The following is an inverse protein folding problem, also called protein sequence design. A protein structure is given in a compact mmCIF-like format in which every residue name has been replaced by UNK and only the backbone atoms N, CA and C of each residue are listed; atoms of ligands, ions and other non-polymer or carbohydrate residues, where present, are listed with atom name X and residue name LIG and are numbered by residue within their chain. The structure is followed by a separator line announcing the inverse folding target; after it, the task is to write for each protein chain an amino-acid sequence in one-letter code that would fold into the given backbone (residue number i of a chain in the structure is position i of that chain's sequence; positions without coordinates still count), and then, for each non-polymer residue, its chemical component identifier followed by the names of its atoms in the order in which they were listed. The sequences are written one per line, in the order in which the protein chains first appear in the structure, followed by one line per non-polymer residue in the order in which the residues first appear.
data_IF_129062527812
#
_entry.id   IF_129062527812
#
_cell.length_a   1.000
_cell.length_b   1.000
_cell.length_c   1.000
_cell.angle_alpha   90.00
_cell.angle_beta   90.00
_cell.angle_gamma   90.00
#
_symmetry.space_group_name_H-M   'P 1'
#
loop_
_entity.id
_entity.type
_entity.pdbx_description
1 polymer ?
#
# COMPACT_ATOMS: atom_id res chain seq x y z
N UNK A 1 7.61 17.00 -23.13
CA UNK A 1 6.79 15.76 -22.72
C UNK A 1 5.08 16.44 -23.09
N UNK A 2 4.93 15.13 -24.33
CA UNK A 2 3.40 14.92 -24.85
C UNK A 2 2.91 13.96 -24.53
N UNK A 3 1.63 14.04 -24.36
CA UNK A 3 0.87 12.58 -25.00
C UNK A 3 0.70 12.41 -26.50
N UNK A 4 0.48 11.08 -26.14
CA UNK A 4 0.00 10.11 -28.17
C UNK A 4 -0.68 9.01 -27.30
N UNK A 5 -1.48 7.83 -28.41
CA UNK A 5 -2.21 6.65 -28.13
C UNK A 5 -0.59 5.62 -28.01
N UNK A 6 -1.11 5.28 -26.94
CA UNK A 6 -0.08 4.03 -26.99
C UNK A 6 -0.68 2.51 -27.90
N UNK A 7 0.23 1.94 -28.34
CA UNK A 7 -0.04 0.51 -28.83
C UNK A 7 -0.10 -0.85 -27.49
N UNK A 8 0.10 -0.35 -26.51
CA UNK A 8 0.81 -1.35 -25.21
C UNK A 8 -0.97 -2.30 -24.81
N UNK A 9 -0.82 -2.96 -25.05
CA UNK A 9 -2.13 -4.13 -23.92
C UNK A 9 -2.86 -2.60 -23.12
N UNK A 10 -4.43 -3.18 -23.40
CA UNK A 10 -4.94 -1.96 -22.71
C UNK A 10 -5.73 -0.84 -23.13
N UNK A 11 -4.99 -0.70 -24.70
CA UNK A 11 -4.90 1.13 -25.15
C UNK A 11 -4.75 1.96 -24.36
N UNK A 12 -5.59 3.10 -24.90
CA UNK A 12 -5.58 4.61 -23.87
C UNK A 12 -4.18 5.44 -24.42
N UNK A 13 -3.17 5.62 -23.75
CA UNK A 13 -2.25 6.80 -24.52
C UNK A 13 -1.13 6.37 -23.01
N UNK A 14 -0.29 7.16 -23.45
CA UNK A 14 1.45 7.27 -23.24
C UNK A 14 2.02 8.45 -23.02
N UNK A 15 2.68 8.82 -21.81
CA UNK A 15 3.72 9.91 -22.45
C UNK A 15 5.08 9.64 -23.18
N UNK A 16 5.36 10.70 -24.00
CA UNK A 16 6.31 10.31 -24.73
C UNK A 16 7.18 11.98 -25.21
N UNK A 17 8.20 11.08 -25.83
CA UNK A 17 9.27 12.88 -25.59
C UNK A 17 9.53 13.46 -24.42
N UNK A 18 9.78 12.51 -23.85
CA UNK A 18 10.40 12.79 -21.89
C UNK A 18 11.97 12.99 -22.43
N UNK A 19 12.09 14.29 -22.48
CA UNK A 19 13.69 14.86 -23.14
C UNK A 19 14.41 14.67 -21.72
N UNK A 20 15.82 15.30 -21.70
CA UNK A 20 16.48 15.19 -20.29
C UNK A 20 16.11 16.11 -19.69
N UNK A 21 15.99 16.03 -18.07
CA UNK A 21 15.77 16.56 -17.02
C UNK A 21 14.31 16.64 -17.02
N UNK A 22 13.26 16.90 -18.31
CA UNK A 22 12.04 16.43 -17.65
C UNK A 22 11.54 16.01 -16.45
N UNK A 23 10.33 16.27 -15.55
CA UNK A 23 9.97 15.28 -15.14
C UNK A 23 8.25 15.45 -14.76
N UNK A 24 7.95 14.31 -14.05
CA UNK A 24 6.45 14.86 -13.71
C UNK A 24 6.41 14.76 -12.08
N UNK A 25 5.31 14.84 -11.43
CA UNK A 25 5.24 15.15 -10.11
C UNK A 25 3.30 14.17 -10.19
N UNK A 26 3.44 12.99 -8.88
CA UNK A 26 2.13 12.51 -8.62
C UNK A 26 2.24 12.46 -7.19
N UNK A 27 0.82 12.92 -6.66
CA UNK A 27 0.26 12.39 -5.20
C UNK A 27 0.18 10.95 -5.37
N UNK A 28 0.89 10.29 -4.43
CA UNK A 28 0.79 9.00 -3.93
C UNK A 28 0.00 9.05 -2.44
N UNK A 29 -0.65 7.95 -1.82
CA UNK A 29 -0.80 7.45 -0.26
C UNK A 29 -0.59 6.49 0.04
N UNK A 30 0.07 5.74 1.14
CA UNK A 30 0.11 4.64 1.88
C UNK A 30 -1.03 5.03 2.89
N UNK A 31 -2.28 4.40 3.04
CA UNK A 31 -3.32 4.72 3.73
C UNK A 31 -3.20 3.71 5.08
N UNK A 32 -1.97 3.05 5.19
CA UNK A 32 -1.48 2.49 6.68
C UNK A 32 -0.90 3.55 7.60
N UNK A 33 -1.46 2.97 8.38
CA UNK A 33 -0.17 3.30 9.73
C UNK A 33 1.30 3.15 9.88
N UNK A 34 1.78 2.82 9.23
CA UNK A 34 2.93 2.13 8.78
C UNK A 34 3.73 1.99 7.36
N UNK A 35 5.20 1.86 7.28
CA UNK A 35 5.82 1.62 5.80
C UNK A 35 5.80 0.27 5.60
N UNK A 36 5.35 0.82 4.13
CA UNK A 36 4.86 -0.96 3.25
C UNK A 36 6.03 -1.08 2.47
N UNK A 37 6.52 -2.34 2.17
CA UNK A 37 7.16 -2.75 1.00
C UNK A 37 6.84 -3.80 0.38
N UNK A 38 7.24 -3.04 -1.02
CA UNK A 38 6.50 -3.96 -1.89
C UNK A 38 7.61 -3.77 -3.43
N UNK A 39 7.16 -4.05 -4.77
CA UNK A 39 7.72 -3.61 -5.88
C UNK A 39 6.67 -2.34 -6.41
N UNK A 40 7.83 -1.20 -7.00
CA UNK A 40 7.05 -0.48 -7.87
C UNK A 40 7.22 -1.18 -9.45
N UNK A 41 6.50 -0.96 -10.55
CA UNK A 41 6.61 -1.33 -11.68
C UNK A 41 6.21 -0.26 -12.82
N UNK A 42 7.71 -0.12 -13.40
CA UNK A 42 7.72 1.12 -14.42
C UNK A 42 7.74 0.76 -15.93
N UNK A 43 6.36 0.81 -16.33
CA UNK A 43 5.96 0.34 -18.06
C UNK A 43 6.57 1.45 -18.83
N UNK A 44 7.37 1.27 -20.09
CA UNK A 44 8.48 2.08 -20.70
C UNK A 44 8.88 1.65 -22.18
N UNK A 45 8.87 2.58 -22.91
CA UNK A 45 9.41 2.08 -23.84
C UNK A 45 10.65 2.69 -24.66
N UNK A 46 11.95 2.29 -25.54
CA UNK A 46 12.24 3.04 -26.17
C UNK A 46 13.50 2.28 -26.80
N UNK A 47 13.54 2.83 -28.10
CA UNK A 47 14.85 2.34 -29.24
C UNK A 47 16.25 2.44 -28.97
N UNK A 48 16.24 2.86 -28.08
CA UNK A 48 18.01 3.81 -28.20
C UNK A 48 18.00 3.00 -26.44
N UNK A 49 19.70 3.18 -26.07
CA UNK A 49 20.33 2.93 -24.72
C UNK A 49 20.65 3.85 -24.27
N UNK A 50 20.62 3.61 -22.98
CA UNK A 50 21.22 4.76 -21.97
C UNK A 50 20.44 5.98 -21.59
N UNK A 51 19.32 4.98 -21.41
CA UNK A 51 18.21 5.42 -20.77
C UNK A 51 17.88 5.27 -19.17
N UNK A 52 18.66 6.60 -18.60
CA UNK A 52 18.30 6.74 -17.28
C UNK A 52 16.82 7.66 -16.44
N UNK A 53 16.36 6.87 -15.70
CA UNK A 53 15.24 7.45 -14.63
C UNK A 53 15.44 7.56 -13.73
N UNK A 54 14.77 8.69 -12.71
CA UNK A 54 15.17 8.60 -11.09
C UNK A 54 13.29 8.72 -10.70
N UNK A 55 13.31 8.40 -9.45
CA UNK A 55 11.89 8.24 -8.47
C UNK A 55 12.54 9.05 -7.09
N UNK A 56 11.64 10.06 -7.26
CA UNK A 56 11.88 10.57 -5.92
C UNK A 56 10.69 10.81 -5.08
N UNK A 57 10.73 10.85 -3.72
CA UNK A 57 9.71 11.14 -2.96
C UNK A 57 10.13 11.81 -1.62
N UNK A 58 9.57 13.27 -2.04
CA UNK A 58 9.45 14.14 -0.85
C UNK A 58 10.95 14.67 -1.16
N UNK A 59 11.56 14.73 -1.82
CA UNK A 59 13.21 14.61 -1.88
C UNK A 59 14.00 13.44 -1.70
N UNK A 60 13.35 12.50 -0.76
CA UNK A 60 14.29 11.00 -0.64
C UNK A 60 14.13 10.52 -1.83
N UNK A 61 15.08 9.99 -2.44
CA UNK A 61 15.68 9.37 -4.22
C UNK A 61 16.11 7.89 -3.59
N UNK A 62 15.12 6.73 -2.93
CA UNK A 62 15.51 5.43 -2.47
C UNK A 62 16.02 4.54 -3.47
N UNK A 63 15.57 4.88 -4.91
CA UNK A 63 16.42 4.19 -6.15
C UNK A 63 17.56 4.38 -6.48
N UNK A 64 18.02 5.33 -6.50
CA UNK A 64 18.88 6.29 -7.00
C UNK A 64 18.55 5.90 -8.81
N UNK A 65 19.57 6.28 -9.76
CA UNK A 65 19.16 5.89 -10.77
C UNK A 65 19.17 4.65 -11.15
N UNK A 66 17.98 4.68 -12.11
CA UNK A 66 17.20 3.46 -12.74
C UNK A 66 17.47 3.44 -14.09
N UNK A 67 18.42 2.08 -14.61
CA UNK A 67 18.69 1.93 -16.25
C UNK A 67 17.66 1.50 -17.02
N UNK A 68 17.35 2.25 -18.15
CA UNK A 68 16.34 1.54 -19.13
C UNK A 68 16.89 0.44 -20.15
N UNK A 69 16.79 -0.41 -19.78
CA UNK A 69 17.33 -1.60 -21.13
C UNK A 69 16.42 -0.74 -22.86
N UNK A 70 16.94 -0.86 -24.13
CA UNK A 70 16.38 -0.85 -25.44
C UNK A 70 15.28 -1.62 -25.81
N UNK A 71 13.98 -1.26 -25.86
CA UNK A 71 12.89 -2.17 -25.80
C UNK A 71 13.01 -2.54 -27.44
N UNK A 72 14.00 -2.14 -28.50
CA UNK A 72 13.45 -2.07 -29.78
C UNK A 72 12.70 -1.42 -30.76
N UNK A 73 11.99 -0.44 -29.37
CA UNK A 73 10.74 0.70 -30.27
C UNK A 73 10.46 1.39 -29.59
N UNK A 74 9.80 2.39 -29.57
CA UNK A 74 8.86 3.59 -28.94
C UNK A 74 7.64 3.21 -28.41
N UNK A 75 7.01 2.20 -28.97
CA UNK A 75 5.74 1.08 -28.70
C UNK A 75 5.98 -0.19 -28.50
N UNK A 76 7.38 -0.63 -28.11
CA UNK A 76 7.15 -1.90 -27.54
C UNK A 76 8.13 -1.91 -26.27
N UNK A 77 6.87 -2.39 -25.19
CA UNK A 77 6.86 -2.09 -24.37
C UNK A 77 7.71 -3.22 -23.35
N UNK A 78 8.24 -2.71 -22.27
CA UNK A 78 8.41 -3.68 -21.44
C UNK A 78 8.32 -3.02 -19.62
N UNK A 79 8.43 -3.64 -18.53
CA UNK A 79 7.91 -3.70 -17.15
C UNK A 79 9.25 -3.66 -16.85
N UNK A 80 9.46 -2.63 -15.69
CA UNK A 80 10.79 -2.47 -14.98
C UNK A 80 10.41 -2.39 -13.44
N UNK A 81 11.02 -3.67 -12.85
CA UNK A 81 10.38 -3.78 -11.34
C UNK A 81 11.83 -3.11 -10.52
N UNK A 82 11.25 -2.32 -9.52
CA UNK A 82 12.36 -2.17 -8.51
C UNK A 82 11.16 -2.55 -7.07
N UNK A 83 12.42 -2.87 -6.03
CA UNK A 83 12.05 -2.88 -4.62
C UNK A 83 11.63 -1.41 -4.18
N UNK A 84 10.89 -1.54 -2.99
CA UNK A 84 10.33 0.07 -3.00
C UNK A 84 9.80 0.09 -1.67
N UNK A 85 10.14 1.13 -0.03
CA UNK A 85 9.22 1.27 0.78
C UNK A 85 8.93 2.31 0.95
N UNK A 86 7.53 2.19 0.94
CA UNK A 86 7.05 3.80 0.94
C UNK A 86 6.32 4.01 2.39
N UNK A 87 7.23 4.93 2.93
CA UNK A 87 6.16 5.79 4.27
C UNK A 87 4.67 5.65 4.53
N UNK A 88 4.03 5.55 5.34
CA UNK A 88 2.78 6.13 6.22
C UNK A 88 2.53 7.38 5.50
N UNK A 89 1.06 7.24 4.89
CA UNK A 89 0.69 8.97 4.50
C UNK A 89 0.58 9.32 3.07
N UNK A 90 0.26 10.61 2.86
CA UNK A 90 0.40 11.34 1.35
C UNK A 90 1.99 11.67 1.28
N UNK A 91 2.21 11.49 -0.02
CA UNK A 91 3.62 11.83 -0.61
C UNK A 91 4.01 12.35 -1.84
N UNK A 92 5.03 13.03 -2.63
CA UNK A 92 4.85 13.41 -3.80
C UNK A 92 5.74 12.25 -4.86
N UNK A 93 5.43 11.50 -5.47
CA UNK A 93 5.93 11.31 -6.31
C UNK A 93 6.86 12.00 -7.47
N UNK A 94 8.07 12.04 -7.90
CA UNK A 94 8.27 12.29 -9.18
C UNK A 94 9.16 11.67 -9.70
N UNK A 95 8.94 11.63 -10.89
CA UNK A 95 9.33 11.18 -11.77
C UNK A 95 10.17 11.44 -13.18
N UNK A 96 11.65 11.43 -12.96
CA UNK A 96 12.58 12.33 -14.06
C UNK A 96 13.13 11.77 -14.89
N UNK A 97 13.34 12.29 -16.08
CA UNK A 97 14.30 12.00 -17.19
C UNK A 97 15.99 12.46 -16.80
N UNK A 98 16.86 11.46 -15.91
CA UNK A 98 17.95 12.10 -15.78
C UNK A 98 19.37 11.19 -16.57
N UNK A 99 18.41 10.99 -17.96
CA UNK A 99 19.45 10.89 -19.14
C UNK A 99 19.59 11.15 -20.33
N UNK A 100 20.62 11.65 -20.89
CA UNK A 100 20.42 11.91 -21.99
C UNK A 100 19.70 12.08 -23.17
N UNK A 101 18.72 10.56 -23.19
CA UNK A 101 17.92 10.16 -23.75
C UNK A 101 16.31 9.87 -24.07
N UNK A 102 15.69 10.20 -24.60
CA UNK A 102 14.21 10.15 -24.42
C UNK A 102 13.64 8.72 -24.21
N UNK A 103 12.62 8.59 -24.09
CA UNK A 103 11.72 7.59 -24.11
C UNK A 103 10.51 7.84 -23.45
N UNK A 104 9.70 6.74 -23.63
CA UNK A 104 8.11 6.31 -23.96
C UNK A 104 7.72 5.67 -21.96
N UNK A 105 6.71 6.55 -21.65
CA UNK A 105 6.31 5.81 -20.20
C UNK A 105 5.06 5.68 -20.08
N UNK A 106 4.22 4.57 -20.09
CA UNK A 106 3.09 4.47 -19.95
C UNK A 106 2.08 4.62 -19.23
N UNK A 107 2.37 3.99 -17.72
CA UNK A 107 2.22 3.67 -16.32
C UNK A 107 2.88 3.14 -15.05
N UNK A 108 3.27 3.26 -13.96
CA UNK A 108 3.39 3.09 -12.88
C UNK A 108 2.11 2.07 -11.70
N UNK A 109 2.88 1.44 -11.61
CA UNK A 109 1.96 0.77 -10.39
C UNK A 109 2.81 0.32 -9.31
N UNK A 110 2.56 0.48 -8.07
CA UNK A 110 3.38 -0.23 -6.95
C UNK A 110 1.91 -1.07 -6.17
N UNK A 111 2.94 -2.46 -6.80
CA UNK A 111 2.22 -3.42 -5.83
C UNK A 111 2.89 -3.51 -4.44
N UNK A 112 1.88 -4.05 -3.39
CA UNK A 112 2.62 -4.81 -1.85
C UNK A 112 2.37 -6.13 -1.91
N UNK A 113 3.49 -7.02 -2.15
CA UNK A 113 4.09 -8.28 -1.68
C UNK A 113 3.69 -8.70 -0.89
N UNK A 114 3.73 -8.25 0.32
CA UNK A 114 3.80 -8.73 1.42
C UNK A 114 2.64 -8.47 2.19
N UNK A 115 2.14 -9.01 3.36
CA UNK A 115 1.04 -9.01 4.37
C UNK A 115 0.78 -7.91 5.20
N UNK A 116 2.18 -6.83 4.73
CA UNK A 116 1.48 -5.63 5.10
C UNK A 116 0.54 -4.77 4.46
N UNK A 117 0.38 -5.38 3.60
CA UNK A 117 -0.90 -4.57 2.98
C UNK A 117 -2.46 -5.39 2.61
N UNK A 118 -2.07 -6.62 3.23
CA UNK A 118 -3.59 -6.74 4.11
C UNK A 118 -4.25 -5.53 4.87
N UNK A 119 -5.26 -5.18 4.67
CA UNK A 119 -5.67 -4.37 5.78
C UNK A 119 -5.97 -5.35 6.88
N UNK A 120 -5.46 -5.13 7.64
CA UNK A 120 -5.97 -5.80 8.92
C UNK A 120 -7.07 -6.65 9.37
N UNK A 121 -7.67 -7.89 8.99
CA UNK A 121 -8.67 -8.41 8.61
C UNK A 121 -9.58 -7.61 10.00
N UNK A 122 -10.96 -6.82 9.21
CA UNK A 122 -11.03 -6.38 10.82
C UNK A 122 -11.49 -7.74 11.37
N UNK A 123 -11.24 -7.01 12.58
CA UNK A 123 -11.55 -7.76 13.76
C UNK A 123 -12.75 -8.52 13.51
N UNK A 124 -12.82 -9.75 13.19
CA UNK A 124 -14.34 -10.32 13.37
C UNK A 124 -15.19 -10.10 14.51
N UNK A 125 -16.28 -9.75 14.91
CA UNK A 125 -17.22 -9.98 15.65
C UNK A 125 -16.72 -9.09 17.15
N UNK A 126 -15.39 -8.00 16.43
CA UNK A 126 -15.07 -7.10 18.13
C UNK A 126 -16.52 -6.45 19.16
N UNK A 127 -16.89 -5.87 18.78
CA UNK A 127 -18.26 -5.64 19.31
C UNK A 127 -19.04 -6.48 19.90
N UNK A 128 -18.75 -8.06 19.76
CA UNK A 128 -19.66 -9.16 20.38
C UNK A 128 -18.73 -9.88 21.18
N UNK A 129 -17.48 -9.67 21.41
CA UNK A 129 -16.61 -9.99 22.39
C UNK A 129 -15.10 -10.89 21.83
N UNK A 130 -15.18 -11.15 20.20
CA UNK A 130 -13.79 -11.70 20.18
C UNK A 130 -12.59 -10.31 19.80
N UNK A 131 -11.95 -10.68 21.04
CA UNK A 131 -10.79 -9.68 22.14
C UNK A 131 -9.36 -9.61 20.87
N UNK A 132 -9.21 -11.08 20.52
CA UNK A 132 -7.72 -11.21 19.98
C UNK A 132 -7.93 -11.83 18.21
N UNK A 133 -8.96 -11.43 17.89
CA UNK A 133 -9.49 -11.56 16.69
C UNK A 133 -8.93 -12.51 15.70
N UNK A 134 -9.48 -13.46 17.09
CA UNK A 134 -9.13 -15.39 16.13
C UNK A 134 -10.41 -15.61 15.27
N UNK A 135 -11.39 -14.89 15.01
CA UNK A 135 -12.99 -15.48 14.77
C UNK A 135 -13.81 -16.11 15.61
N UNK A 136 -13.07 -16.09 16.71
CA UNK A 136 -14.12 -16.73 17.86
C UNK A 136 -14.25 -16.04 19.13
N UNK A 137 -15.39 -15.77 19.99
CA UNK A 137 -15.52 -15.60 20.35
C UNK A 137 -15.50 -16.92 21.68
N UNK A 138 -14.54 -16.82 22.49
CA UNK A 138 -14.04 -18.32 23.36
C UNK A 138 -13.22 -18.18 24.63
N UNK A 139 -12.21 -18.63 25.13
CA UNK A 139 -11.64 -18.69 26.47
C UNK A 139 -10.19 -17.34 26.33
N UNK A 140 -10.13 -17.50 25.45
CA UNK A 140 -8.59 -16.53 25.06
C UNK A 140 -9.42 -14.74 24.83
N UNK A 141 -10.77 -14.62 24.79
CA UNK A 141 -11.24 -13.35 24.95
C UNK A 141 -11.86 -13.27 26.11
N UNK A 142 -12.32 -14.21 27.20
CA UNK A 142 -12.81 -14.30 28.45
C UNK A 142 -11.45 -14.16 29.33
N UNK A 143 -9.90 -14.39 28.50
CA UNK A 143 -8.66 -14.06 29.34
C UNK A 143 -8.74 -13.05 29.26
N UNK A 144 -8.60 -11.99 27.97
CA UNK A 144 -8.47 -10.70 27.56
C UNK A 144 -9.67 -9.57 28.54
N UNK A 145 -10.90 -10.16 28.66
CA UNK A 145 -11.49 -9.40 29.99
C UNK A 145 -11.29 -9.51 31.38
N UNK A 146 -10.89 -10.58 31.89
CA UNK A 146 -10.09 -10.59 33.12
C UNK A 146 -9.16 -9.98 32.95
N UNK A 147 -7.97 -9.93 31.94
CA UNK A 147 -6.97 -9.57 31.84
C UNK A 147 -7.30 -7.93 32.49
N UNK A 148 -8.09 -7.06 32.12
CA UNK A 148 -8.53 -5.63 31.74
C UNK A 148 -9.64 -5.79 33.24
N UNK A 149 -9.96 -6.09 33.75
CA UNK A 149 -11.21 -5.80 34.76
C UNK A 149 -10.68 -4.48 35.60
N UNK A 150 -11.51 -4.45 35.62
CA UNK A 150 -12.10 -2.24 36.20
C UNK A 150 -11.91 -1.11 35.60
N UNK A 151 -11.79 -0.33 35.57
CA UNK A 151 -12.03 0.90 35.20
C UNK A 151 -11.54 1.10 34.26
N UNK A 152 -11.70 1.04 32.20
CA UNK A 152 -11.48 0.92 30.98
C UNK A 152 -12.02 1.83 30.18
N UNK A 153 -11.78 3.14 30.56
CA UNK A 153 -12.43 4.18 29.31
C UNK A 153 -12.22 3.78 27.73
N UNK A 154 -12.65 3.09 26.83
CA UNK A 154 -12.69 2.40 25.76
C UNK A 154 -11.23 2.01 25.49
N UNK A 155 -11.60 0.85 26.06
CA UNK A 155 -11.11 -0.71 25.61
C UNK A 155 -11.93 -1.38 25.06
N UNK A 156 -11.39 -2.13 24.38
CA UNK A 156 -12.21 -3.55 23.70
C UNK A 156 -12.67 -4.42 24.73
N UNK A 157 -12.26 -4.12 25.45
CA UNK A 157 -12.98 -5.19 26.93
C UNK A 157 -14.26 -4.73 27.09
N UNK A 158 -14.62 -3.58 27.29
CA UNK A 158 -15.38 -2.76 28.03
C UNK A 158 -16.77 -2.78 26.52
N UNK A 159 -17.74 -4.28 26.60
CA UNK A 159 -18.55 -4.40 25.53
C UNK A 159 -19.87 -4.32 25.80
N UNK A 160 -20.08 -3.49 27.09
CA UNK A 160 -21.13 -2.77 27.35
C UNK A 160 -20.91 -0.83 26.88
N UNK A 161 -19.81 -0.50 26.87
CA UNK A 161 -19.53 0.85 27.17
C UNK A 161 -19.89 1.46 28.09
N UNK A 162 -19.88 1.20 29.46
CA UNK A 162 -20.01 1.85 30.43
C UNK A 162 -18.80 2.77 31.52
N UNK A 163 -17.62 2.42 30.37
CA UNK A 163 -16.39 2.76 31.35
C UNK A 163 -15.61 1.82 32.27
N UNK A 164 -16.30 0.53 32.59
CA UNK A 164 -15.43 -0.60 33.20
C UNK A 164 -16.00 -1.79 32.63
N UNK A 165 -15.09 -2.27 32.77
CA UNK A 165 -14.94 -4.16 32.31
C UNK A 165 -15.20 -4.77 34.03
N UNK A 166 -16.32 -5.06 33.61
CA UNK A 166 -16.69 -5.79 35.10
C UNK A 166 -17.23 -6.99 34.46
N UNK A 167 -18.16 -7.55 35.49
CA UNK A 167 -19.45 -8.58 35.26
C UNK A 167 -20.24 -8.76 34.23
N UNK A 168 -20.34 -7.67 33.99
CA UNK A 168 -21.46 -7.43 32.97
C UNK A 168 -20.73 -7.58 31.20
N UNK A 169 -19.63 -6.92 31.56
CA UNK A 169 -19.19 -8.03 30.09
C UNK A 169 -18.70 -8.58 29.78
N UNK A 170 -18.27 -9.79 30.93
CA UNK A 170 -18.24 -11.07 30.79
C UNK A 170 -19.70 -11.89 30.76
N UNK A 171 -20.53 -11.14 30.92
CA UNK A 171 -21.98 -11.75 30.92
C UNK A 171 -22.10 -11.50 28.77
N UNK A 172 -22.02 -10.53 28.71
CA UNK A 172 -21.83 -9.81 26.94
C UNK A 172 -21.24 -10.82 26.44
N UNK A 173 -20.24 -11.01 26.66
CA UNK A 173 -18.84 -12.28 25.94
C UNK A 173 -19.48 -13.41 26.17
N UNK A 174 -19.96 -13.94 27.25
CA UNK A 174 -20.13 -15.32 27.33
C UNK A 174 -21.44 -15.74 26.66
N UNK A 175 -22.44 -14.15 26.75
CA UNK A 175 -23.54 -14.65 26.11
C UNK A 175 -23.77 -15.16 24.03
N UNK A 176 -22.02 -13.87 23.73
CA UNK A 176 -21.92 -14.30 22.03
C UNK A 176 -20.76 -15.58 22.28
N UNK A 177 -20.63 -16.51 22.72
CA UNK A 177 -19.75 -17.77 22.92
C UNK A 177 -19.97 -18.45 21.65
N UNK A 178 -18.60 -18.80 20.63
CA UNK A 178 -18.76 -19.02 19.65
C UNK A 178 -17.76 -18.63 18.52
N UNK A 179 -18.52 -19.37 17.12
CA UNK A 179 -17.61 -19.39 16.03
C UNK A 179 -18.20 -17.78 15.25
N UNK A 180 -17.63 -16.66 15.01
CA UNK A 180 -18.62 -16.04 14.78
C UNK A 180 -18.89 -15.58 13.06
N UNK A 181 -20.30 -15.73 13.16
CA UNK A 181 -20.73 -15.79 11.63
C UNK A 181 -20.73 -14.45 11.51
N UNK A 182 -20.24 -14.23 10.13
CA UNK A 182 -20.22 -13.03 9.38
C UNK A 182 -21.12 -13.47 8.54
#
# INVERSE_FOLDING_TARGET
MDIQPTSDQGSGFNVGWIEPNEWMSYTIENPYEHAISGVIRVRVATNQTGVTVGLNFDGDDPLGDIVLPSTGGYQNWITVNRPLTIEAGVRIMRFENRGPVSFNLNWFEFSCDTSDCQTEPECPCLDIGDLDCDGQVGFSDALSVLNDWGLCPGCDADLNGDSAVEFNDMLLLLSNWGVCSK
#
